data_IF_833860594362
#
_entry.id   IF_833860594362
#
_cell.length_a   1.000
_cell.length_b   1.000
_cell.length_c   1.000
_cell.angle_alpha   90.00
_cell.angle_beta   90.00
_cell.angle_gamma   90.00
#
_symmetry.space_group_name_H-M   'P 1'
#
loop_
_entity.id
_entity.type
_entity.pdbx_description
1 polymer ?
#
# COMPACT_ATOMS: atom_id res chain seq x y z
N UNK A 1 -0.99 9.98 -68.49
CA UNK A 1 -0.68 9.24 -66.68
C UNK A 1 -1.67 8.25 -67.13
N UNK A 2 -0.34 6.81 -67.94
CA UNK A 2 -0.95 5.48 -68.53
C UNK A 2 -1.42 4.95 -67.13
N UNK A 3 -2.11 3.96 -67.42
CA UNK A 3 -3.32 3.07 -66.12
C UNK A 3 -1.99 2.11 -65.36
N UNK A 4 -1.60 2.65 -64.38
CA UNK A 4 -0.73 2.30 -63.17
C UNK A 4 -1.85 1.36 -62.35
N UNK A 5 -1.52 0.60 -61.73
CA UNK A 5 -1.78 -0.47 -60.78
C UNK A 5 -0.92 0.04 -59.31
N UNK A 6 -2.20 -0.11 -58.38
CA UNK A 6 -1.82 0.17 -57.14
C UNK A 6 -1.98 -0.97 -56.46
N UNK A 7 -1.04 -1.55 -55.14
CA UNK A 7 -0.94 -3.12 -55.09
C UNK A 7 -0.96 -2.50 -53.60
N UNK A 8 -1.40 -2.41 -52.35
CA UNK A 8 -1.36 -3.15 -50.83
C UNK A 8 -1.14 -4.15 -50.13
N UNK A 9 -0.25 -4.35 -50.14
CA UNK A 9 0.72 -5.59 -49.06
C UNK A 9 0.79 -4.99 -47.25
N UNK A 10 0.29 -6.22 -46.77
CA UNK A 10 0.39 -6.23 -45.20
C UNK A 10 0.94 -7.59 -44.88
N UNK A 11 2.04 -7.27 -44.13
CA UNK A 11 3.20 -8.33 -43.50
C UNK A 11 2.23 -8.95 -42.43
N UNK A 12 1.43 -8.72 -41.73
CA UNK A 12 0.76 -9.50 -40.57
C UNK A 12 -0.31 -9.40 -40.22
N UNK A 13 -1.43 -9.91 -40.88
CA UNK A 13 -2.74 -9.90 -40.98
C UNK A 13 -3.41 -10.27 -39.57
N UNK A 14 -2.57 -11.18 -38.42
CA UNK A 14 -2.99 -10.96 -36.72
C UNK A 14 -3.06 -9.96 -36.00
N UNK A 15 -2.40 -8.87 -37.11
CA UNK A 15 -1.82 -7.62 -36.13
C UNK A 15 -3.24 -6.22 -36.56
N UNK A 16 -2.78 -6.61 -37.91
CA UNK A 16 -3.71 -5.53 -38.51
C UNK A 16 -4.75 -5.83 -39.75
N UNK A 17 -6.15 -5.18 -39.62
CA UNK A 17 -7.39 -5.45 -40.00
C UNK A 17 -7.55 -4.06 -41.11
N UNK A 18 -8.43 -4.39 -42.27
CA UNK A 18 -8.75 -3.41 -42.77
C UNK A 18 -10.23 -3.35 -43.19
N UNK A 19 -10.86 -2.29 -42.74
CA UNK A 19 -11.94 -1.92 -43.00
C UNK A 19 -12.22 -0.55 -44.32
N UNK A 20 -13.54 -0.71 -44.53
CA UNK A 20 -14.16 -0.13 -46.00
C UNK A 20 -14.55 1.49 -45.49
N UNK A 21 -15.05 2.05 -46.66
CA UNK A 21 -15.38 3.54 -46.26
C UNK A 21 -16.83 3.48 -45.39
N UNK A 22 -17.42 2.05 -45.01
CA UNK A 22 -18.34 1.85 -44.23
C UNK A 22 -18.46 1.42 -42.93
N UNK A 23 -16.97 1.08 -42.89
CA UNK A 23 -16.45 0.86 -41.40
C UNK A 23 -16.69 -0.46 -41.08
N UNK A 24 -16.69 -1.91 -42.43
CA UNK A 24 -16.81 -2.77 -42.71
C UNK A 24 -15.69 -3.23 -42.27
N UNK A 25 -15.34 -4.39 -42.01
CA UNK A 25 -14.17 -4.93 -42.06
C UNK A 25 -14.28 -6.07 -42.94
N UNK A 26 -12.78 -5.60 -44.02
CA UNK A 26 -12.51 -5.90 -45.10
C UNK A 26 -12.12 -8.02 -45.06
N UNK A 27 -12.92 -8.97 -44.95
CA UNK A 27 -12.72 -10.13 -44.72
C UNK A 27 -11.10 -10.84 -45.86
N UNK A 28 -10.41 -11.56 -44.77
CA UNK A 28 -9.11 -12.25 -45.98
C UNK A 28 -9.67 -13.58 -46.91
N UNK A 29 -11.20 -13.42 -47.74
CA UNK A 29 -11.24 -14.25 -48.52
C UNK A 29 -11.93 -13.29 -49.73
N UNK A 30 -11.75 -12.29 -49.40
CA UNK A 30 -11.42 -11.00 -51.01
C UNK A 30 -10.33 -10.84 -51.57
N UNK A 31 -9.09 -11.83 -50.56
CA UNK A 31 -7.75 -11.59 -50.88
C UNK A 31 -7.52 -12.66 -52.21
N UNK A 32 -6.11 -12.17 -53.05
CA UNK A 32 -5.39 -13.50 -53.51
C UNK A 32 -4.70 -13.54 -52.19
N UNK A 33 -4.83 -15.11 -51.70
CA UNK A 33 -4.18 -15.92 -51.00
C UNK A 33 -2.82 -15.87 -51.35
N UNK A 34 -2.82 -15.91 -52.65
CA UNK A 34 -0.91 -16.54 -52.81
C UNK A 34 -0.03 -15.80 -52.71
N UNK A 35 -0.32 -14.07 -52.73
CA UNK A 35 0.50 -13.11 -52.45
C UNK A 35 0.29 -12.54 -51.16
N UNK A 36 -0.59 -12.51 -50.52
CA UNK A 36 -0.49 -11.46 -49.66
C UNK A 36 -1.18 -9.89 -50.25
N UNK A 37 -1.73 -9.72 -51.52
CA UNK A 37 -1.72 -8.59 -51.78
C UNK A 37 -3.26 -8.00 -52.42
N UNK A 38 -3.65 -6.69 -51.95
CA UNK A 38 -5.34 -6.33 -53.02
C UNK A 38 -4.43 -5.82 -54.21
N UNK A 39 -4.94 -5.95 -55.10
CA UNK A 39 -4.32 -5.74 -56.64
C UNK A 39 -5.80 -4.94 -56.83
N UNK A 40 -6.33 -3.84 -56.45
CA UNK A 40 -7.37 -2.96 -57.21
C UNK A 40 -7.37 -2.82 -59.01
N UNK A 41 -7.94 -3.04 -59.62
CA UNK A 41 -7.45 -2.46 -61.05
C UNK A 41 -7.70 -0.86 -61.10
N UNK A 42 -6.94 -0.37 -61.06
CA UNK A 42 -7.23 1.00 -61.01
C UNK A 42 -7.72 1.41 -62.63
N UNK A 43 -9.15 1.47 -62.58
CA UNK A 43 -9.30 2.33 -62.94
C UNK A 43 -9.98 3.26 -62.66
N UNK A 44 -8.95 4.95 -62.38
CA UNK A 44 -9.38 5.89 -62.07
C UNK A 44 -9.50 6.10 -61.20
N UNK A 45 -8.31 6.58 -60.03
CA UNK A 45 -7.96 7.52 -59.49
C UNK A 45 -8.59 9.20 -59.44
N UNK A 46 -9.82 8.94 -59.46
CA UNK A 46 -10.18 10.53 -59.40
C UNK A 46 -10.27 11.02 -57.85
N UNK A 47 -8.94 11.74 -57.64
CA UNK A 47 -9.05 12.80 -56.65
C UNK A 47 -10.47 12.81 -55.06
N UNK A 48 -10.01 11.40 -54.83
CA UNK A 48 -10.42 11.14 -53.31
C UNK A 48 -9.51 10.83 -52.56
N UNK A 49 -9.46 11.21 -51.31
CA UNK A 49 -8.52 10.99 -50.01
C UNK A 49 -9.00 9.53 -49.74
N UNK A 50 -8.30 8.70 -49.61
CA UNK A 50 -9.01 7.26 -49.06
C UNK A 50 -8.10 7.32 -47.92
N UNK A 51 -8.88 7.52 -46.88
CA UNK A 51 -8.11 7.12 -45.19
C UNK A 51 -8.11 5.69 -45.28
N UNK A 52 -7.06 4.75 -44.83
CA UNK A 52 -7.36 3.50 -44.16
C UNK A 52 -6.85 3.29 -42.20
N UNK A 53 -8.29 2.46 -41.69
CA UNK A 53 -8.28 2.76 -40.51
C UNK A 53 -7.84 1.30 -40.10
N UNK A 54 -7.20 1.20 -39.22
CA UNK A 54 -6.38 -0.13 -38.32
C UNK A 54 -6.66 -0.12 -37.35
N UNK A 55 -8.29 -1.01 -36.75
CA UNK A 55 -8.50 -0.83 -35.18
C UNK A 55 -8.61 -2.42 -35.01
N UNK A 56 -8.31 -2.62 -33.42
CA UNK A 56 -8.27 -3.73 -32.97
C UNK A 56 -6.60 -5.18 -32.76
N UNK A 57 -5.86 -3.93 -33.45
CA UNK A 57 -4.47 -4.69 -33.26
C UNK A 57 -4.23 -5.54 -32.40
N UNK A 58 -3.67 -6.72 -32.78
CA UNK A 58 -2.60 -7.25 -31.69
C UNK A 58 -0.91 -7.02 -31.86
N UNK A 59 -0.91 -6.85 -30.36
CA UNK A 59 0.75 -6.53 -30.19
C UNK A 59 1.34 -7.06 -31.14
N UNK A 60 2.18 -6.87 -31.94
CA UNK A 60 3.41 -7.16 -32.82
C UNK A 60 3.82 -6.23 -33.98
N UNK A 61 4.33 -6.20 -34.50
CA UNK A 61 4.99 -6.03 -35.92
C UNK A 61 4.74 -5.62 -37.10
N UNK A 62 3.71 -4.86 -38.01
CA UNK A 62 3.34 -4.67 -39.37
C UNK A 62 3.72 -3.80 -39.77
N UNK A 63 3.68 -4.17 -41.23
CA UNK A 63 3.97 -3.04 -42.52
C UNK A 63 2.89 -3.28 -43.35
N UNK A 64 2.45 -1.75 -43.54
CA UNK A 64 1.46 -1.80 -44.84
C UNK A 64 2.74 -1.31 -46.09
N UNK A 65 2.98 -1.67 -47.19
CA UNK A 65 3.63 -1.33 -48.58
C UNK A 65 2.84 -1.13 -49.29
N UNK A 66 2.92 0.10 -50.29
CA UNK A 66 1.88 0.36 -51.18
C UNK A 66 2.98 0.27 -52.61
N UNK A 67 2.88 -0.43 -53.52
CA UNK A 67 3.33 -0.46 -54.61
C UNK A 67 2.64 0.10 -55.97
N UNK A 68 3.47 0.81 -56.91
CA UNK A 68 3.36 1.68 -57.79
C UNK A 68 3.88 1.15 -58.53
N UNK A 69 2.71 -0.03 -59.67
CA UNK A 69 3.09 -0.53 -61.17
C UNK A 69 2.61 0.25 -62.31
N UNK A 70 3.95 -0.42 -63.47
CA UNK A 70 3.46 0.19 -64.67
C UNK A 70 2.82 -0.90 -65.49
N UNK A 71 2.32 -0.55 -66.41
CA UNK A 71 0.96 -1.41 -67.14
C UNK A 71 1.44 -2.73 -67.29
N UNK A 72 2.54 -2.77 -67.63
CA UNK A 72 2.78 -4.48 -67.35
C UNK A 72 2.51 -5.14 -66.30
N UNK A 73 2.73 -4.79 -65.08
CA UNK A 73 2.51 -5.13 -63.76
C UNK A 73 4.16 -4.78 -63.28
N UNK A 74 4.83 -4.51 -63.70
CA UNK A 74 6.60 -4.28 -62.88
C UNK A 74 6.12 -3.47 -61.98
N UNK A 75 6.98 -3.56 -60.59
CA UNK A 75 6.42 -2.08 -59.88
C UNK A 75 7.93 -1.46 -59.76
N UNK A 76 7.55 -0.03 -60.31
CA UNK A 76 7.96 1.00 -60.89
C UNK A 76 8.57 2.02 -59.63
N UNK A 77 8.03 1.72 -58.66
CA UNK A 77 8.64 2.01 -57.40
C UNK A 77 7.37 1.68 -55.78
N UNK A 78 8.00 1.65 -54.99
CA UNK A 78 7.13 1.52 -53.55
C UNK A 78 7.32 2.30 -52.16
N UNK A 79 6.36 2.67 -51.39
CA UNK A 79 6.22 2.97 -50.36
C UNK A 79 5.91 1.86 -48.89
N UNK A 80 6.45 2.01 -47.79
CA UNK A 80 6.43 1.20 -47.30
C UNK A 80 6.29 1.72 -45.87
N UNK A 81 5.08 1.95 -44.71
CA UNK A 81 4.96 2.38 -43.46
C UNK A 81 5.11 0.78 -42.99
N UNK A 82 6.18 1.15 -41.19
CA UNK A 82 6.19 -0.18 -40.70
C UNK A 82 5.66 0.60 -39.53
N UNK A 83 4.80 -0.22 -38.95
CA UNK A 83 4.14 0.42 -37.32
C UNK A 83 4.32 -0.64 -36.61
N UNK A 84 4.64 -0.66 -35.20
CA UNK A 84 4.48 -1.73 -34.14
C UNK A 84 3.55 -1.32 -33.02
N UNK A 85 2.61 -2.34 -32.38
CA UNK A 85 1.65 -2.16 -31.75
C UNK A 85 2.27 -3.05 -30.30
N UNK A 86 2.49 -2.48 -29.00
CA UNK A 86 2.94 -2.90 -28.05
C UNK A 86 2.28 -3.05 -27.09
N UNK A 87 2.04 -4.13 -26.05
CA UNK A 87 1.18 -4.20 -24.84
C UNK A 87 2.11 -4.45 -23.71
N UNK A 88 2.16 -3.15 -22.52
CA UNK A 88 2.49 -2.95 -21.47
C UNK A 88 1.61 -3.27 -20.63
N UNK A 89 2.20 -4.49 -19.52
CA UNK A 89 1.54 -5.02 -18.62
C UNK A 89 2.64 -4.38 -17.14
N UNK A 90 1.48 -3.86 -16.25
CA UNK A 90 2.57 -3.62 -15.05
C UNK A 90 2.45 -4.93 -14.18
N UNK A 91 4.24 -5.18 -13.58
CA UNK A 91 4.00 -6.25 -12.76
C UNK A 91 4.37 -5.63 -11.23
N UNK A 92 4.73 -4.69 -10.98
CA UNK A 92 5.10 -4.24 -9.95
C UNK A 92 5.04 -2.57 -10.27
N UNK A 93 3.96 -1.67 -9.29
CA UNK A 93 3.47 -2.45 -8.67
C UNK A 93 2.24 -3.13 -8.90
N UNK A 94 1.23 -3.82 -8.72
CA UNK A 94 0.19 -4.89 -9.49
C UNK A 94 -1.21 -3.54 -9.56
N UNK A 95 -1.73 -4.18 -10.63
CA UNK A 95 -2.91 -2.94 -10.96
C UNK A 95 -4.19 -4.23 -10.17
N UNK A 96 -4.14 -5.39 -10.00
CA UNK A 96 -5.27 -6.17 -9.88
C UNK A 96 -4.31 -7.55 -9.17
N UNK A 97 -5.50 -8.57 -8.47
CA UNK A 97 -5.32 -9.87 -7.55
C UNK A 97 -4.81 -10.95 -8.09
N UNK A 98 -4.30 -10.58 -9.40
CA UNK A 98 -4.09 -11.99 -9.97
C UNK A 98 -2.60 -12.03 -9.78
N UNK A 99 -1.74 -11.39 -9.54
CA UNK A 99 -0.49 -11.78 -8.70
C UNK A 99 -0.19 -11.90 -7.13
N UNK A 100 0.05 -12.72 -6.41
CA UNK A 100 0.03 -12.64 -5.22
C UNK A 100 1.43 -11.70 -4.76
N UNK A 101 2.07 -10.69 -5.56
CA UNK A 101 3.58 -10.44 -5.25
C UNK A 101 2.95 -8.48 -4.50
N UNK A 102 3.28 -9.48 -3.12
CA UNK A 102 3.10 -8.44 -2.30
C UNK A 102 3.79 -6.93 -2.64
N UNK A 103 2.89 -6.60 -2.42
CA UNK A 103 2.59 -4.74 -2.91
C UNK A 103 2.76 -4.22 -1.38
N UNK A 104 3.55 -4.81 -0.57
CA UNK A 104 3.94 -3.94 0.89
C UNK A 104 5.32 -3.44 0.44
N UNK A 105 5.77 -2.73 0.96
CA UNK A 105 7.16 -1.78 0.79
C UNK A 105 7.52 -1.51 2.07
N UNK A 106 8.24 -1.53 2.66
CA UNK A 106 8.80 -1.14 4.06
C UNK A 106 10.32 -0.47 4.48
N UNK A 107 9.61 0.66 5.26
CA UNK A 107 10.99 1.70 5.33
C UNK A 107 11.92 1.01 6.30
N UNK A 108 13.15 0.68 6.10
CA UNK A 108 14.30 -0.52 6.84
C UNK A 108 14.41 0.69 8.42
N UNK A 109 15.75 -0.11 8.69
CA UNK A 109 15.61 0.48 10.16
C UNK A 109 17.46 1.47 10.27
N UNK A 110 17.42 1.75 8.55
CA UNK A 110 18.36 3.00 8.79
C UNK A 110 18.19 4.28 9.01
N UNK A 111 19.14 5.36 9.63
CA UNK A 111 19.06 6.67 9.71
C UNK A 111 19.46 7.27 8.62
N UNK A 112 18.95 8.23 7.85
CA UNK A 112 17.68 8.20 7.80
C UNK A 112 17.21 6.79 7.54
N UNK A 113 15.80 6.34 7.74
CA UNK A 113 15.34 4.99 7.10
C UNK A 113 15.16 4.99 5.50
N UNK A 114 14.80 3.82 4.67
CA UNK A 114 15.19 3.77 3.03
C UNK A 114 13.69 2.73 2.78
N UNK A 115 12.71 3.06 2.41
CA UNK A 115 11.82 2.46 1.38
C UNK A 115 12.36 2.20 0.01
N UNK A 116 12.06 1.08 -0.92
CA UNK A 116 12.62 1.02 -2.21
C UNK A 116 11.48 0.18 -2.83
N UNK A 117 10.45 0.83 -3.45
CA UNK A 117 9.47 0.43 -4.49
C UNK A 117 9.79 0.06 -5.82
N UNK A 118 9.63 -1.25 -6.22
CA UNK A 118 10.64 -2.04 -7.14
C UNK A 118 9.11 -1.50 -8.29
N UNK A 119 9.22 -0.72 -9.09
CA UNK A 119 8.65 -0.47 -10.44
C UNK A 119 8.87 -1.36 -11.86
N UNK A 120 7.75 -2.72 -12.41
CA UNK A 120 8.32 -3.40 -13.20
C UNK A 120 7.41 -3.76 -14.43
N UNK A 121 7.27 -3.45 -15.62
CA UNK A 121 6.84 -3.48 -16.76
C UNK A 121 6.97 -4.56 -17.99
N UNK A 122 6.32 -5.07 -18.14
CA UNK A 122 6.75 -6.48 -19.48
C UNK A 122 6.26 -5.34 -20.40
N UNK A 123 6.93 -5.61 -21.55
CA UNK A 123 6.15 -5.36 -23.28
C UNK A 123 5.73 -6.63 -23.93
N UNK A 124 4.80 -6.32 -24.60
CA UNK A 124 4.84 -7.48 -25.79
C UNK A 124 4.85 -6.82 -27.17
N UNK A 125 5.28 -7.07 -28.12
CA UNK A 125 6.37 -7.91 -28.11
C UNK A 125 7.74 -7.62 -27.59
N UNK A 126 8.46 -8.52 -26.90
CA UNK A 126 9.69 -8.28 -26.02
C UNK A 126 10.88 -8.19 -27.77
N UNK A 127 11.10 -7.90 -28.45
CA UNK A 127 12.43 -7.70 -29.39
C UNK A 127 13.61 -6.96 -29.34
N UNK A 128 14.27 -6.78 -29.81
CA UNK A 128 15.40 -5.94 -29.65
C UNK A 128 14.77 -4.80 -30.44
N UNK A 129 14.13 -4.62 -31.64
CA UNK A 129 13.75 -3.38 -32.35
C UNK A 129 12.83 -2.79 -31.26
N UNK A 130 11.91 -3.33 -30.39
CA UNK A 130 11.04 -2.95 -29.37
C UNK A 130 12.10 -1.98 -28.29
N UNK A 131 12.64 -2.86 -28.03
CA UNK A 131 13.78 -2.77 -26.36
C UNK A 131 14.46 -1.38 -26.83
N UNK A 132 15.25 -1.26 -28.25
CA UNK A 132 15.86 -0.15 -28.91
C UNK A 132 14.88 0.85 -28.86
N UNK A 133 13.24 1.12 -29.07
CA UNK A 133 12.40 1.38 -29.31
C UNK A 133 12.06 2.77 -27.85
N UNK A 134 12.24 1.58 -27.03
CA UNK A 134 11.24 1.98 -26.16
C UNK A 134 12.41 2.79 -24.44
N UNK A 135 13.94 2.71 -25.04
CA UNK A 135 14.61 2.95 -24.25
C UNK A 135 14.57 4.22 -24.13
N UNK A 136 14.52 4.94 -22.69
CA UNK A 136 14.46 6.50 -22.72
C UNK A 136 12.85 7.34 -22.45
N UNK A 137 12.27 6.32 -22.90
CA UNK A 137 10.63 6.59 -23.34
C UNK A 137 9.95 6.07 -22.20
N UNK A 138 9.80 5.18 -21.47
CA UNK A 138 9.28 4.51 -20.45
C UNK A 138 10.06 5.43 -19.33
N UNK A 139 8.84 6.00 -18.89
CA UNK A 139 8.82 6.77 -17.53
C UNK A 139 8.07 6.10 -16.51
N UNK A 140 8.56 5.89 -15.76
CA UNK A 140 7.76 6.04 -13.83
C UNK A 140 7.81 7.07 -13.07
N UNK A 141 6.73 7.68 -12.46
CA UNK A 141 6.31 8.34 -11.19
C UNK A 141 5.45 7.60 -10.40
N UNK A 142 5.76 7.86 -9.37
CA UNK A 142 5.43 7.70 -7.67
C UNK A 142 4.72 8.62 -6.83
N UNK A 143 3.47 8.78 -6.36
CA UNK A 143 2.93 9.48 -5.02
C UNK A 143 3.95 9.82 -4.05
N UNK A 144 3.76 10.78 -3.50
CA UNK A 144 5.46 11.35 -2.96
C UNK A 144 4.83 10.74 -1.34
N UNK A 145 5.94 10.57 -0.63
CA UNK A 145 5.35 10.30 1.14
C UNK A 145 6.35 11.83 1.33
N UNK A 146 5.41 12.72 2.17
CA UNK A 146 5.60 13.99 2.56
C UNK A 146 6.37 13.64 3.79
N UNK A 147 7.83 14.22 3.60
CA UNK A 147 8.84 14.53 4.73
C UNK A 147 10.41 13.36 3.93
N UNK A 148 9.61 12.40 3.24
CA UNK A 148 11.12 11.65 2.22
C UNK A 148 11.22 12.30 1.33
N UNK A 149 12.29 11.70 1.22
CA UNK A 149 13.41 12.44 -0.48
C UNK A 149 12.93 10.99 -1.27
N UNK A 150 12.73 11.21 -2.71
CA UNK A 150 12.66 10.70 -3.63
C UNK A 150 13.44 10.48 -4.67
N UNK A 151 14.38 9.73 -4.88
CA UNK A 151 15.03 9.74 -5.89
C UNK A 151 15.23 8.11 -6.60
N UNK A 152 15.74 7.56 -7.89
CA UNK A 152 15.59 6.61 -8.77
C UNK A 152 17.00 6.07 -8.79
N UNK A 153 16.73 4.53 -8.61
CA UNK A 153 17.91 3.35 -8.80
C UNK A 153 18.92 3.86 -9.96
N UNK A 154 18.22 3.69 -11.17
CA UNK A 154 18.42 3.59 -11.95
C UNK A 154 18.47 4.81 -13.18
N UNK A 155 17.28 5.99 -13.19
CA UNK A 155 17.16 7.20 -13.70
C UNK A 155 17.66 8.50 -13.31
N UNK A 156 17.94 8.30 -11.82
CA UNK A 156 18.44 9.59 -10.99
C UNK A 156 17.48 10.08 -10.80
N UNK A 157 16.81 11.69 -11.43
CA UNK A 157 15.66 12.11 -11.04
C UNK A 157 14.43 11.74 -11.68
N UNK A 158 14.64 10.97 -12.95
CA UNK A 158 13.93 11.06 -13.98
C UNK A 158 12.93 10.10 -13.97
N UNK A 159 12.69 8.88 -13.49
CA UNK A 159 12.01 7.65 -13.37
C UNK A 159 12.43 6.82 -14.37
N UNK A 160 13.34 6.95 -15.18
CA UNK A 160 13.18 6.22 -16.75
C UNK A 160 13.70 5.19 -16.38
N UNK A 161 13.06 3.99 -16.96
CA UNK A 161 12.79 2.59 -16.93
C UNK A 161 14.44 2.18 -17.59
N UNK A 162 14.76 1.12 -17.13
CA UNK A 162 16.48 0.19 -17.40
C UNK A 162 15.54 -0.83 -17.71
N UNK A 163 15.86 -1.45 -19.43
CA UNK A 163 15.42 -2.70 -19.83
C UNK A 163 16.15 -4.02 -18.79
N UNK A 164 16.12 -4.80 -17.99
CA UNK A 164 16.52 -5.56 -17.43
C UNK A 164 16.42 -7.07 -17.91
N UNK A 165 17.31 -7.94 -18.37
CA UNK A 165 17.38 -8.89 -19.03
C UNK A 165 16.95 -10.14 -17.99
N UNK A 166 17.64 -10.15 -16.79
CA UNK A 166 17.26 -10.87 -15.48
C UNK A 166 15.62 -11.12 -15.49
N UNK A 167 14.72 -9.98 -15.78
CA UNK A 167 13.27 -9.75 -15.38
C UNK A 167 12.92 -10.17 -16.78
N UNK A 168 13.44 -9.87 -17.56
CA UNK A 168 12.77 -9.75 -19.30
C UNK A 168 11.72 -8.50 -19.42
N UNK A 169 12.10 -7.30 -18.54
CA UNK A 169 11.40 -6.29 -18.25
C UNK A 169 12.03 -4.73 -18.51
N UNK A 170 11.41 -3.87 -18.22
CA UNK A 170 11.29 -3.11 -17.81
C UNK A 170 11.38 -2.36 -16.33
N UNK A 171 12.36 -1.83 -15.82
CA UNK A 171 12.25 -1.94 -14.06
C UNK A 171 13.00 -0.76 -13.96
N UNK A 172 12.40 -0.18 -12.80
CA UNK A 172 12.84 0.65 -12.14
C UNK A 172 12.64 1.05 -10.64
N UNK A 173 13.40 1.46 -9.44
CA UNK A 173 13.27 1.66 -8.29
C UNK A 173 12.81 2.98 -7.71
N UNK A 174 12.18 3.13 -7.22
CA UNK A 174 11.76 4.57 -6.05
C UNK A 174 12.62 3.76 -4.58
N UNK A 175 13.25 5.35 -4.70
CA UNK A 175 13.78 4.88 -2.97
C UNK A 175 13.62 5.81 -2.74
N UNK A 176 12.83 5.45 -1.46
CA UNK A 176 11.94 7.33 -0.03
C UNK A 176 13.39 7.10 0.51
N UNK A 177 14.30 7.67 1.13
CA UNK A 177 14.66 8.14 2.05
C UNK A 177 14.23 9.41 3.33
N UNK A 178 14.21 8.48 4.72
CA UNK A 178 13.62 9.66 5.64
C UNK A 178 12.25 8.99 5.31
N UNK A 179 12.20 8.80 7.07
CA UNK A 179 10.49 8.50 7.49
C UNK A 179 10.06 9.78 7.77
N UNK A 180 8.65 10.09 6.71
CA UNK A 180 7.32 11.10 6.98
C UNK A 180 7.24 11.55 8.99
N UNK A 181 6.87 12.72 8.99
CA UNK A 181 6.69 13.13 10.89
C UNK A 181 5.23 12.27 10.94
N UNK A 182 4.13 12.33 9.98
CA UNK A 182 2.49 12.11 9.99
C UNK A 182 2.65 10.80 9.54
N UNK A 183 1.79 9.72 10.47
CA UNK A 183 1.01 8.68 10.29
C UNK A 183 0.35 8.35 8.77
N UNK A 184 -0.52 9.24 8.52
CA UNK A 184 -1.05 9.58 7.36
C UNK A 184 -0.30 9.54 6.08
N UNK A 185 1.12 9.70 6.26
CA UNK A 185 2.05 9.58 4.86
C UNK A 185 2.37 8.25 4.69
N UNK A 186 2.33 7.74 4.97
CA UNK A 186 2.44 5.93 5.01
C UNK A 186 1.00 5.14 3.99
N UNK A 187 1.21 4.00 3.56
CA UNK A 187 -0.17 3.74 2.97
C UNK A 187 0.19 3.36 1.81
N UNK A 188 -1.14 4.01 1.02
CA UNK A 188 -1.72 3.53 -0.64
C UNK A 188 -0.51 5.20 -1.34
N UNK A 189 0.28 4.04 -2.39
CA UNK A 189 0.96 5.01 -3.13
C UNK A 189 0.12 4.65 -4.55
N UNK A 190 -0.09 5.42 -5.53
CA UNK A 190 -0.01 5.66 -6.94
C UNK A 190 1.30 5.54 -7.66
N UNK A 191 2.06 4.39 -7.93
CA UNK A 191 2.94 4.45 -8.64
C UNK A 191 2.11 4.67 -10.66
N UNK A 192 3.04 5.31 -11.36
CA UNK A 192 2.29 5.65 -12.80
C UNK A 192 3.58 5.33 -13.89
N UNK A 193 3.19 4.50 -14.52
CA UNK A 193 4.28 4.58 -16.22
C UNK A 193 3.70 4.83 -17.01
N UNK A 194 4.41 6.38 -17.72
CA UNK A 194 4.00 6.68 -19.10
C UNK A 194 4.73 6.46 -20.36
N UNK A 195 4.23 6.61 -21.11
CA UNK A 195 4.48 6.17 -22.47
C UNK A 195 3.44 7.01 -23.56
N UNK A 196 4.70 7.84 -24.45
CA UNK A 196 3.85 8.39 -24.95
C UNK A 196 2.24 8.71 -25.30
N UNK A 197 2.04 9.65 -23.94
CA UNK A 197 1.10 10.04 -23.76
C UNK A 197 -0.05 9.20 -23.06
N UNK A 198 -0.14 8.06 -22.72
CA UNK A 198 -0.67 7.01 -22.42
C UNK A 198 0.17 6.71 -20.71
N UNK A 199 -1.12 6.49 -19.66
CA UNK A 199 -0.64 6.09 -18.41
C UNK A 199 -1.25 4.65 -18.49
N UNK A 200 -0.26 4.04 -17.33
CA UNK A 200 -0.86 2.90 -16.58
C UNK A 200 -0.39 2.93 -15.16
N UNK A 201 -1.37 2.68 -14.35
CA UNK A 201 -1.55 2.96 -12.65
C UNK A 201 -1.05 1.35 -11.56
N UNK A 202 -0.55 1.19 -11.07
CA UNK A 202 -0.42 -0.15 -10.01
C UNK A 202 -0.25 0.97 -8.53
N UNK A 203 -0.24 0.17 -7.64
CA UNK A 203 -0.95 0.33 -6.44
C UNK A 203 0.48 -0.20 -5.24
N UNK A 204 1.07 0.42 -5.02
CA UNK A 204 2.33 0.13 -3.76
C UNK A 204 1.73 1.19 -2.43
N UNK A 205 1.75 -0.15 -1.56
CA UNK A 205 1.66 0.56 0.40
C UNK A 205 3.05 0.02 1.11
N UNK A 206 2.77 1.72 1.56
CA UNK A 206 4.51 2.00 1.90
C UNK A 206 4.05 2.17 3.66
N UNK A 207 4.83 0.80 4.26
CA UNK A 207 4.81 0.94 5.56
C UNK A 207 5.77 1.29 6.38
N UNK A 208 6.39 1.81 7.70
CA UNK A 208 7.58 1.18 8.72
C UNK A 208 7.58 0.69 9.55
N UNK A 209 8.72 -0.04 9.69
CA UNK A 209 9.56 -1.22 10.57
C UNK A 209 8.88 -0.95 11.62
N UNK A 210 8.12 -1.58 12.66
CA UNK A 210 7.81 -1.65 13.45
C UNK A 210 7.94 -0.91 15.32
N UNK A 211 9.40 -1.77 15.10
CA UNK A 211 10.23 -2.10 16.11
C UNK A 211 11.38 -0.97 16.02
N UNK A 212 11.56 -0.50 14.66
CA UNK A 212 12.69 0.40 14.81
C UNK A 212 12.29 1.49 15.29
N UNK A 213 13.36 2.43 15.63
CA UNK A 213 13.51 4.01 16.77
C UNK A 213 13.94 4.96 15.42
N UNK A 214 13.58 4.54 14.33
CA UNK A 214 14.33 5.84 13.15
C UNK A 214 13.30 6.96 12.75
N UNK A 215 12.26 7.61 13.63
CA UNK A 215 11.03 7.78 13.42
C UNK A 215 11.82 9.64 13.59
N UNK A 216 11.34 10.26 12.68
CA UNK A 216 12.18 11.52 12.66
C UNK A 216 11.81 12.30 14.08
N UNK A 217 10.29 12.48 14.86
CA UNK A 217 9.87 12.94 15.84
C UNK A 217 10.80 13.35 17.47
N UNK A 218 10.57 13.86 18.24
CA UNK A 218 11.02 13.79 19.50
C UNK A 218 11.49 12.71 20.21
N UNK A 219 12.52 12.13 20.63
CA UNK A 219 12.68 10.89 21.23
C UNK A 219 12.96 10.02 19.78
N UNK A 220 13.04 10.46 18.84
CA UNK A 220 14.11 9.11 17.83
C UNK A 220 15.35 9.21 18.37
N UNK A 221 15.70 7.15 18.14
CA UNK A 221 16.06 6.26 19.31
C UNK A 221 16.22 5.96 19.83
N UNK A 222 15.38 6.61 20.49
CA UNK A 222 14.42 6.00 22.15
C UNK A 222 13.05 5.14 22.32
N UNK A 223 12.35 5.52 21.30
CA UNK A 223 11.03 5.51 21.27
C UNK A 223 10.95 4.40 19.65
N UNK A 224 10.06 3.65 19.69
CA UNK A 224 9.87 3.25 18.42
C UNK A 224 8.93 3.23 18.03
N UNK A 225 8.66 3.47 16.46
CA UNK A 225 8.05 3.80 15.54
C UNK A 225 6.72 3.34 15.33
N UNK A 226 6.13 2.41 16.38
CA UNK A 226 5.13 1.75 16.19
C UNK A 226 4.39 2.92 17.64
N UNK A 227 5.12 3.45 18.49
CA UNK A 227 4.65 3.74 19.48
C UNK A 227 4.15 5.74 19.17
N UNK A 228 5.64 6.01 18.25
CA UNK A 228 5.17 7.28 17.62
C UNK A 228 4.60 7.31 16.70
N UNK A 229 3.85 6.74 15.66
CA UNK A 229 3.40 6.68 15.00
C UNK A 229 1.81 6.32 15.24
N UNK A 230 1.29 5.11 16.33
CA UNK A 230 0.16 4.72 16.59
C UNK A 230 -0.64 6.01 17.64
N UNK A 231 0.33 6.80 18.28
CA UNK A 231 0.08 8.05 18.95
C UNK A 231 -0.46 8.92 18.33
N UNK A 232 -0.32 9.33 16.90
CA UNK A 232 -1.28 9.89 16.11
C UNK A 232 -2.46 9.46 15.18
N UNK A 233 -2.60 8.18 15.54
CA UNK A 233 -3.63 7.54 15.23
C UNK A 233 -5.65 7.63 15.99
N UNK A 234 -6.21 7.34 15.65
CA UNK A 234 -7.75 7.32 16.24
C UNK A 234 -7.50 6.32 17.56
N UNK A 235 -6.23 5.12 17.84
CA UNK A 235 -6.26 4.33 18.65
C UNK A 235 -5.55 5.30 19.91
N UNK A 236 -4.86 6.45 19.90
CA UNK A 236 -4.29 7.15 20.88
C UNK A 236 -5.49 7.71 21.59
N UNK A 237 -5.35 8.16 22.81
CA UNK A 237 -6.69 8.52 24.32
C UNK A 237 -5.44 9.27 24.72
N UNK A 238 -5.89 10.14 25.16
CA UNK A 238 -4.73 11.10 26.74
C UNK A 238 -3.53 11.07 26.32
N UNK A 239 -3.17 11.25 27.77
CA UNK A 239 -1.13 11.60 27.70
C UNK A 239 -0.67 10.63 28.75
N UNK A 240 0.34 9.88 27.55
CA UNK A 240 0.66 8.84 28.10
C UNK A 240 2.89 8.91 28.07
N UNK A 241 3.39 8.25 28.56
CA UNK A 241 5.17 8.07 28.32
C UNK A 241 4.77 6.47 27.52
N UNK A 242 6.12 6.94 27.33
CA UNK A 242 6.56 4.95 27.15
C UNK A 242 7.23 5.21 27.80
N UNK A 243 7.62 3.75 28.08
CA UNK A 243 7.94 3.19 29.53
C UNK A 243 9.28 2.07 29.19
N UNK A 244 9.27 1.70 27.88
CA UNK A 244 10.72 0.94 27.26
C UNK A 244 9.87 -0.35 27.40
N UNK A 245 11.11 -1.08 27.42
CA UNK A 245 10.92 -2.69 27.69
C UNK A 245 10.86 -3.25 28.81
N UNK A 246 9.68 -3.77 29.68
CA UNK A 246 9.21 -4.40 30.43
C UNK A 246 8.63 -6.04 30.17
N UNK A 247 9.16 -6.72 30.21
CA UNK A 247 8.99 -8.19 29.44
C UNK A 247 7.40 -8.30 30.74
N UNK A 248 6.57 -9.04 30.27
CA UNK A 248 5.36 -9.46 30.67
C UNK A 248 4.25 -8.27 31.03
N UNK A 249 4.93 -6.63 30.89
CA UNK A 249 3.74 -5.36 31.13
C UNK A 249 3.67 -4.67 29.59
N UNK A 250 2.40 -4.65 29.79
CA UNK A 250 2.42 -3.70 28.47
C UNK A 250 1.50 -2.20 28.67
N UNK A 251 1.15 -1.81 30.05
CA UNK A 251 0.94 -0.76 30.76
C UNK A 251 0.92 -0.64 31.80
N UNK A 252 1.35 0.85 32.86
CA UNK A 252 0.98 1.08 34.04
C UNK A 252 0.73 2.10 34.81
N UNK A 253 0.36 2.54 35.44
CA UNK A 253 -0.24 3.57 36.41
C UNK A 253 0.58 3.46 37.72
N UNK A 254 1.84 3.84 37.81
CA UNK A 254 2.07 4.29 39.58
C UNK A 254 1.11 4.97 40.22
N UNK A 255 0.88 4.47 41.32
CA UNK A 255 -0.33 5.22 42.34
C UNK A 255 1.01 5.67 44.06
N UNK A 256 2.17 5.44 43.42
CA UNK A 256 2.86 6.08 44.46
C UNK A 256 4.64 6.41 43.81
N UNK A 257 5.13 7.23 44.77
CA UNK A 257 6.52 7.89 44.33
C UNK A 257 6.43 9.22 43.38
N UNK A 258 7.48 9.89 42.34
CA UNK A 258 7.70 10.79 41.69
C UNK A 258 6.85 10.50 40.73
N UNK A 259 6.66 9.48 40.12
CA UNK A 259 5.39 8.90 39.00
C UNK A 259 4.35 8.90 38.90
N UNK A 260 3.99 9.34 40.36
CA UNK A 260 2.26 8.76 40.53
C UNK A 260 0.69 9.24 39.75
N UNK A 261 0.66 8.94 39.09
CA UNK A 261 -0.57 8.92 38.19
C UNK A 261 -0.03 9.31 36.62
N UNK A 262 1.09 8.86 36.44
CA UNK A 262 2.26 8.75 34.71
C UNK A 262 1.41 8.03 34.65
N UNK A 263 1.05 7.92 33.13
CA UNK A 263 0.00 6.68 32.66
C UNK A 263 1.37 6.02 31.66
N UNK A 264 2.29 4.71 32.08
CA UNK A 264 2.91 4.54 31.03
C UNK A 264 2.81 3.29 29.80
N UNK A 265 3.19 3.19 28.83
CA UNK A 265 3.05 2.39 27.35
C UNK A 265 4.46 1.79 27.60
N UNK A 266 4.59 0.20 27.53
CA UNK A 266 5.43 -0.92 27.40
C UNK A 266 5.52 -1.44 25.88
N UNK A 267 6.75 -2.40 26.06
CA UNK A 267 6.79 -2.76 24.48
C UNK A 267 5.42 -3.96 24.22
N UNK A 268 4.95 -4.32 25.03
CA UNK A 268 3.72 -5.17 25.34
C UNK A 268 2.31 -4.78 24.77
N UNK A 269 2.13 -3.74 24.61
CA UNK A 269 0.85 -2.64 24.33
C UNK A 269 1.17 -2.68 22.67
N UNK A 270 2.69 -3.30 22.17
CA UNK A 270 2.63 -3.74 20.33
C UNK A 270 2.24 -4.75 20.40
N UNK A 271 2.07 -5.83 20.74
CA UNK A 271 2.23 -7.24 20.59
C UNK A 271 0.77 -7.93 20.30
N UNK A 272 0.36 -9.04 20.05
CA UNK A 272 -0.44 -9.68 20.62
C UNK A 272 -1.36 -10.14 22.00
N UNK A 273 -2.12 -9.39 22.53
CA UNK A 273 -3.14 -10.40 24.10
C UNK A 273 -2.17 -9.50 24.97
N UNK A 274 -1.86 -8.65 24.64
CA UNK A 274 -1.48 -7.62 26.25
C UNK A 274 -2.73 -8.03 26.87
N UNK A 275 -4.23 -8.42 27.39
CA UNK A 275 -5.08 -8.48 28.12
C UNK A 275 -5.02 -9.83 29.39
N UNK A 276 -5.70 -9.42 30.41
CA UNK A 276 -5.67 -10.61 31.24
C UNK A 276 -6.67 -11.25 31.24
N UNK A 277 -8.22 -10.97 30.20
CA UNK A 277 -9.24 -11.49 29.72
C UNK A 277 -9.26 -12.02 28.52
N UNK A 278 -9.89 -13.47 28.75
CA UNK A 278 -9.91 -14.06 27.28
C UNK A 278 -9.91 -12.92 26.14
N UNK A 279 -11.01 -12.33 26.05
CA UNK A 279 -12.02 -12.01 25.49
C UNK A 279 -11.06 -10.49 24.98
N UNK A 280 -9.81 -9.85 25.41
CA UNK A 280 -8.77 -9.28 25.34
C UNK A 280 -7.64 -9.88 24.28
N UNK A 281 -7.28 -11.17 24.48
CA UNK A 281 -6.15 -11.78 24.09
C UNK A 281 -6.78 -11.71 22.31
N UNK A 282 -7.36 -11.76 21.95
CA UNK A 282 -7.74 -11.68 20.24
C UNK A 282 -7.06 -10.25 19.63
N UNK A 283 -6.47 -8.97 20.65
CA UNK A 283 -6.22 -8.00 19.81
C UNK A 283 -4.88 -7.98 19.65
N UNK A 284 -4.47 -7.36 18.65
CA UNK A 284 -3.48 -7.43 17.95
C UNK A 284 -2.86 -5.81 17.42
N UNK A 285 -1.44 -5.55 17.30
CA UNK A 285 -0.88 -4.90 16.95
C UNK A 285 -1.76 -2.93 17.14
N UNK A 286 -2.19 -2.21 16.86
CA UNK A 286 -2.40 -1.43 17.06
C UNK A 286 -3.73 -0.92 17.93
N UNK A 287 -4.28 -2.32 17.78
CA UNK A 287 -5.97 -2.44 18.83
C UNK A 287 -5.42 -2.92 20.14
N UNK A 288 -4.28 -3.74 20.31
CA UNK A 288 -3.64 -3.98 21.53
C UNK A 288 -3.18 -3.11 22.05
N UNK A 289 -2.71 -1.60 21.60
CA UNK A 289 -2.24 -0.42 21.86
C UNK A 289 -3.13 0.57 22.18
N UNK A 290 -4.53 0.68 21.34
CA UNK A 290 -5.59 1.50 21.45
C UNK A 290 -6.28 0.55 22.95
N UNK A 291 -6.49 -0.67 23.40
CA UNK A 291 -6.39 -1.37 24.44
C UNK A 291 -5.93 -0.57 26.02
N UNK A 292 -5.00 -0.53 25.70
CA UNK A 292 -3.84 -0.82 26.99
C UNK A 292 -3.75 0.73 27.07
N UNK A 293 -3.92 1.49 26.26
CA UNK A 293 -3.77 3.40 26.59
C UNK A 293 -5.15 3.32 27.55
N UNK A 294 -6.32 3.21 26.70
CA UNK A 294 -7.26 3.20 27.67
C UNK A 294 -7.72 2.38 28.62
N UNK A 295 -7.42 1.32 29.29
CA UNK A 295 -6.96 0.90 30.34
C UNK A 295 -5.89 1.58 31.26
N UNK A 296 -5.06 1.86 31.15
CA UNK A 296 -4.13 2.72 31.63
C UNK A 296 -4.71 3.96 32.13
N UNK A 297 -5.17 4.76 31.02
CA UNK A 297 -5.76 6.09 31.57
C UNK A 297 -7.45 6.11 32.47
N UNK A 298 -7.45 4.67 32.72
CA UNK A 298 -8.81 4.17 33.57
C UNK A 298 -8.31 4.37 34.89
N UNK A 299 -7.27 3.91 34.63
CA UNK A 299 -6.13 3.76 36.62
C UNK A 299 -5.46 5.44 36.84
N UNK A 300 -5.45 6.11 36.01
CA UNK A 300 -5.16 7.65 35.88
C UNK A 300 -6.36 8.18 36.59
N UNK A 301 -7.67 8.07 36.09
CA UNK A 301 -8.54 8.88 36.35
C UNK A 301 -8.70 7.92 38.18
N UNK A 302 -9.09 6.91 38.42
CA UNK A 302 -8.85 6.91 39.48
C UNK A 302 -8.52 7.13 40.58
N UNK A 303 -7.10 7.15 40.32
CA UNK A 303 -5.41 7.97 40.97
C UNK A 303 -6.33 9.26 41.55
N UNK A 304 -6.67 10.03 40.09
CA UNK A 304 -6.87 11.43 40.77
C UNK A 304 -8.43 11.58 41.72
N UNK A 305 -9.62 10.63 41.24
CA UNK A 305 -10.50 10.89 41.64
C UNK A 305 -10.50 10.35 43.27
N UNK A 306 -9.84 9.43 43.39
CA UNK A 306 -9.93 8.71 44.77
C UNK A 306 -9.06 9.02 45.17
N UNK A 307 -7.69 8.86 45.00
CA UNK A 307 -6.38 8.85 45.82
C UNK A 307 -5.43 9.85 45.87
N UNK A 308 -5.00 10.85 44.99
CA UNK A 308 -4.57 12.10 45.13
C UNK A 308 -5.14 12.92 46.22
N UNK A 309 -4.72 13.28 47.10
CA UNK A 309 -3.58 13.38 47.78
C UNK A 309 -3.22 11.85 48.82
N UNK A 310 -5.04 11.30 48.33
CA UNK A 310 -4.07 10.13 49.34
C UNK A 310 -3.29 9.55 49.58
N UNK A 311 -3.82 7.99 50.46
CA UNK A 311 -2.97 6.62 49.79
C UNK A 311 -4.44 5.47 49.62
N UNK A 312 -4.14 4.47 48.28
CA UNK A 312 -4.76 3.67 48.52
C UNK A 312 -4.26 2.39 49.66
N UNK A 313 -3.21 2.51 50.31
CA UNK A 313 -2.63 1.69 51.36
C UNK A 313 -3.83 2.22 52.72
N UNK A 314 -4.59 3.08 52.72
CA UNK A 314 -5.15 3.26 53.47
C UNK A 314 -6.81 2.84 53.60
N UNK A 315 -7.00 2.15 52.43
CA UNK A 315 -8.23 1.33 52.04
C UNK A 315 -7.57 -0.46 52.43
N UNK A 316 -8.32 -0.99 53.00
CA UNK A 316 -7.87 -2.47 53.32
C UNK A 316 -8.63 -3.05 53.08
N UNK A 317 -9.51 -3.51 52.53
CA UNK A 317 -10.10 -4.74 52.07
C UNK A 317 -10.54 -5.64 53.00
N UNK A 318 -11.64 -5.81 53.82
CA UNK A 318 -11.63 -6.96 54.79
C UNK A 318 -9.94 -8.62 54.66
N UNK A 319 -10.42 -8.68 53.21
CA UNK A 319 -9.15 -9.99 52.77
C UNK A 319 -8.05 -9.94 52.01
N UNK A 320 -7.44 -8.95 51.58
CA UNK A 320 -6.61 -9.27 50.77
C UNK A 320 -5.35 -7.95 50.48
N UNK A 321 -5.74 -7.01 51.65
CA UNK A 321 -5.25 -5.35 51.09
C UNK A 321 -6.20 -5.01 50.16
N UNK A 322 -5.68 -3.72 49.24
CA UNK A 322 -6.43 -2.62 48.14
C UNK A 322 -6.26 -3.50 46.91
N UNK A 323 -7.76 -3.39 46.61
CA UNK A 323 -8.08 -3.64 45.02
C UNK A 323 -7.45 -2.75 43.97
N UNK A 324 -7.36 -1.43 44.78
CA UNK A 324 -7.22 -0.11 43.68
C UNK A 324 -8.94 0.64 43.47
N UNK A 325 -9.50 0.37 43.80
CA UNK A 325 -10.95 0.67 44.23
C UNK A 325 -11.42 1.35 45.55
N UNK A 326 -11.90 2.38 45.81
CA UNK A 326 -12.01 2.80 47.28
C UNK A 326 -13.59 2.48 47.68
N UNK A 327 -13.57 1.76 49.09
CA UNK A 327 -14.42 1.20 49.12
C UNK A 327 -15.93 2.20 48.88
N UNK A 328 -15.92 3.58 49.07
CA UNK A 328 -17.15 4.30 48.89
C UNK A 328 -17.49 4.39 47.81
N UNK A 329 -17.26 4.44 46.91
CA UNK A 329 -17.67 4.19 45.00
C UNK A 329 -17.97 2.88 44.84
N UNK A 330 -17.55 1.76 45.37
CA UNK A 330 -17.64 0.21 44.54
C UNK A 330 -18.79 -0.30 44.36
N UNK A 331 -19.81 0.23 45.36
CA UNK A 331 -21.21 -0.04 45.37
C UNK A 331 -22.10 1.00 44.05
N UNK A 332 -21.44 1.68 43.72
CA UNK A 332 -21.77 2.55 42.49
C UNK A 332 -21.46 2.04 40.95
N UNK A 333 -20.33 1.36 41.16
CA UNK A 333 -19.43 1.27 40.01
C UNK A 333 -19.82 -0.22 39.64
N UNK A 334 -20.24 -0.75 38.30
CA UNK A 334 -20.89 -1.86 37.84
C UNK A 334 -19.57 -2.74 36.97
N UNK A 335 -19.24 -4.07 37.46
CA UNK A 335 -17.81 -4.32 36.65
C UNK A 335 -18.38 -5.08 35.28
N UNK A 336 -17.48 -5.85 34.72
CA UNK A 336 -17.82 -6.27 33.25
C UNK A 336 -18.85 -7.99 33.68
N UNK A 337 -18.79 -8.32 34.40
CA UNK A 337 -20.25 -9.64 34.98
C UNK A 337 -21.58 -8.66 35.50
N UNK A 338 -21.38 -7.94 35.36
CA UNK A 338 -22.78 -6.78 35.18
C UNK A 338 -23.71 -6.16 37.08
N UNK A 339 -22.52 -6.97 37.60
CA UNK A 339 -22.48 -6.68 39.53
C UNK A 339 -21.92 -5.62 39.74
N UNK A 340 -22.33 -5.12 41.07
CA UNK A 340 -21.51 -3.97 41.71
C UNK A 340 -21.00 -4.45 42.33
N UNK A 341 -19.33 -4.32 42.49
CA UNK A 341 -18.22 -4.54 43.23
C UNK A 341 -18.52 -4.13 45.35
N UNK A 342 -17.60 -5.06 45.89
CA UNK A 342 -18.00 -5.59 46.93
C UNK A 342 -17.32 -5.11 47.92
N UNK A 343 -17.37 -3.67 48.60
CA UNK A 343 -15.94 -3.06 48.99
C UNK A 343 -15.60 -3.81 50.21
N UNK A 344 -16.03 -5.18 50.36
CA UNK A 344 -15.25 -5.90 51.35
C UNK A 344 -14.36 -7.05 50.85
N UNK A 345 -13.91 -7.45 49.25
CA UNK A 345 -13.74 -8.52 48.49
C UNK A 345 -12.57 -7.40 47.67
N UNK A 346 -11.61 -8.24 47.79
CA UNK A 346 -10.37 -7.79 46.51
C UNK A 346 -10.62 -7.71 45.16
N UNK A 347 -11.52 -9.16 45.12
CA UNK A 347 -11.77 -9.74 44.24
C UNK A 347 -13.37 -9.99 43.86
N UNK A 348 -14.06 -9.20 43.72
CA UNK A 348 -15.59 -9.11 43.68
C UNK A 348 -16.05 -10.59 43.17
N UNK A 349 -15.71 -10.78 41.97
CA UNK A 349 -16.08 -11.75 40.69
C UNK A 349 -15.39 -13.37 41.28
N UNK A 350 -14.23 -13.33 41.41
CA UNK A 350 -13.37 -14.21 41.47
C UNK A 350 -13.02 -14.83 41.02
N UNK A 351 -11.99 -14.12 39.72
CA UNK A 351 -11.85 -14.93 38.53
C UNK A 351 -10.00 -14.73 38.46
N UNK A 352 -9.32 -14.39 40.01
CA UNK A 352 -8.43 -13.90 40.21
C UNK A 352 -7.48 -12.69 39.47
N UNK A 353 -8.64 -11.55 39.25
CA UNK A 353 -8.26 -10.17 39.20
C UNK A 353 -8.87 -9.18 40.05
N UNK A 354 -7.95 -8.44 40.53
CA UNK A 354 -8.51 -7.52 41.71
C UNK A 354 -9.80 -6.40 40.74
N UNK A 355 -10.53 -5.78 41.42
CA UNK A 355 -11.98 -5.26 41.30
C UNK A 355 -11.07 -3.87 40.37
N UNK A 356 -9.93 -3.00 40.79
CA UNK A 356 -9.48 -2.27 40.10
C UNK A 356 -9.09 -2.71 38.61
N UNK A 357 -8.61 -3.67 38.17
CA UNK A 357 -7.72 -3.88 36.73
C UNK A 357 -9.42 -4.37 36.38
N UNK A 358 -9.82 -5.16 36.93
CA UNK A 358 -11.67 -5.37 36.15
C UNK A 358 -12.08 -4.21 35.98
N UNK A 359 -12.43 -3.44 36.61
CA UNK A 359 -13.10 -1.94 36.08
C UNK A 359 -12.02 -1.10 34.89
N UNK A 360 -11.09 -1.10 35.74
CA UNK A 360 -10.01 -0.86 34.16
C UNK A 360 -10.40 -1.92 32.51
N UNK A 361 -10.71 -2.71 32.77
CA UNK A 361 -11.01 -3.61 31.84
C UNK A 361 -12.30 -3.36 31.28
N UNK A 362 -13.49 -2.76 31.88
CA UNK A 362 -14.87 -2.37 31.38
C UNK A 362 -13.92 -1.23 30.49
N UNK A 363 -13.28 0.04 30.49
CA UNK A 363 -13.45 1.15 29.58
C UNK A 363 -12.23 0.49 28.26
N UNK A 364 -11.35 -0.20 28.42
CA UNK A 364 -11.15 -1.48 27.49
C UNK A 364 -11.88 -1.73 26.41
N UNK A 365 -12.64 -2.45 27.20
CA UNK A 365 -14.02 -2.79 26.19
C UNK A 365 -14.65 -1.98 25.37
N UNK A 366 -14.52 -0.82 25.45
CA UNK A 366 -15.23 0.10 24.33
C UNK A 366 -14.75 -0.03 22.82
N UNK A 367 -13.48 -0.21 23.24
CA UNK A 367 -12.59 -0.31 22.08
C UNK A 367 -13.10 -0.95 20.99
N UNK A 368 -13.14 -1.05 19.49
CA UNK A 368 -13.44 -1.52 18.70
C UNK A 368 -12.92 -1.90 17.84
N UNK A 369 -12.34 -3.61 17.99
CA UNK A 369 -11.14 -4.06 17.39
C UNK A 369 -11.26 -3.99 15.88
N UNK A 370 -10.29 -3.58 14.94
CA UNK A 370 -10.07 -3.13 13.26
C UNK A 370 -10.76 -1.88 13.47
N UNK A 371 -11.11 -0.86 14.36
CA UNK A 371 -11.45 0.56 13.94
C UNK A 371 -10.66 1.27 13.45
N UNK A 372 -9.26 1.10 13.86
CA UNK A 372 -7.95 1.71 13.19
C UNK A 372 -7.00 1.20 12.50
N UNK A 373 -7.57 0.16 11.64
CA UNK A 373 -6.76 -0.60 10.89
C UNK A 373 -6.24 0.09 9.95
N UNK A 374 -7.24 0.91 8.94
CA UNK A 374 -7.08 1.88 7.84
C UNK A 374 -5.70 2.98 8.15
N UNK A 375 -5.25 2.76 9.66
CA UNK A 375 -4.52 3.50 10.43
C UNK A 375 -2.87 3.34 10.47
N UNK A 376 -3.30 1.38 10.94
CA UNK A 376 -1.78 0.95 10.97
C UNK A 376 -0.96 0.39 9.57
N UNK A 377 0.11 1.16 9.69
CA UNK A 377 1.46 1.46 8.65
C UNK A 377 2.58 0.61 9.42
N UNK A 378 2.59 -0.12 10.27
CA UNK A 378 3.73 -0.75 10.73
C UNK A 378 3.97 -1.99 9.88
N UNK A 379 4.94 -2.46 10.40
CA UNK A 379 5.49 -3.79 9.44
C UNK A 379 5.61 -4.71 10.65
N UNK A 380 5.74 -5.72 11.44
CA UNK A 380 4.46 -6.12 10.51
C UNK A 380 3.11 -5.59 11.11
N UNK A 381 2.16 -5.60 11.21
CA UNK A 381 1.16 -4.49 12.10
C UNK A 381 -0.12 -5.21 11.04
N UNK A 382 -1.40 -4.60 11.43
CA UNK A 382 -2.98 -5.14 10.94
C UNK A 382 -2.99 -5.33 9.34
N UNK A 383 -2.83 -3.84 9.08
CA UNK A 383 -3.18 -3.94 7.65
C UNK A 383 -1.62 -4.67 6.73
N UNK A 384 -0.19 -4.89 7.24
CA UNK A 384 0.69 -5.47 6.97
C UNK A 384 0.55 -7.31 6.68
N UNK A 385 -0.60 -7.61 7.16
CA UNK A 385 -0.29 -8.90 7.46
C UNK A 385 -1.84 -9.66 7.30
N UNK A 386 -2.68 -8.89 6.48
CA UNK A 386 -4.02 -8.87 5.69
C UNK A 386 -3.01 -9.59 4.38
#
# INVERSE_FOLDING_TARGET
LDEGVLKLMISDTNVLALYDSSNKRILPTEYDLDTGSITNPLRSLTLYDRTFHAVGMNPGSASVTLQYLDVNGTVVCSDTVAFGVVSITLVRPVVNSQYPANNNYVFDNSVPGVCRVACIALVSPDTPEVRKHLQGKLKWSIESVPGSTLTWEFGGTSGVAVYDMGYGGWRETAIFTGLPEQNSSFGDKVATLEFEGNTYEGMAQVFYSKDAKNHPGSQSGQTPNWYYYWSQSSANSGSHTYGGNRPGLAGQVPYTGPNAGTVFIFDGASMTGAGYFPQFQSRTYIDCFASVVRHELKHQSDYYANWNPYSFALDADANGGPDLLKDSVESSLIGMDGNSYDNTERDTNGDGVIDGEDYASTVENSWTVGSADSEDWASPGNNSTK
#
